data_IF_920874923387
#
_entry.id   IF_920874923387
#
_cell.length_a   1.000
_cell.length_b   1.000
_cell.length_c   1.000
_cell.angle_alpha   90.00
_cell.angle_beta   90.00
_cell.angle_gamma   90.00
#
_symmetry.space_group_name_H-M   'P 1'
#
loop_
_entity.id
_entity.type
_entity.pdbx_description
1 polymer ?
#
# COMPACT_ATOMS: atom_id res chain seq x y z
N UNK A 1 5.78 9.87 -14.03
CA UNK A 1 6.19 8.35 -13.27
C UNK A 1 5.90 9.35 -12.36
N UNK A 2 6.20 10.18 -11.69
CA UNK A 2 5.27 10.94 -10.51
C UNK A 2 3.94 10.66 -10.16
N UNK A 3 2.95 10.80 -10.82
CA UNK A 3 1.36 10.69 -11.05
C UNK A 3 0.93 9.42 -10.38
N UNK A 4 1.37 8.34 -11.11
CA UNK A 4 0.95 7.12 -10.71
C UNK A 4 1.24 7.00 -9.10
N UNK A 5 2.41 7.62 -9.14
CA UNK A 5 2.73 6.87 -7.19
C UNK A 5 1.88 8.03 -5.99
N UNK A 6 1.39 9.00 -6.39
CA UNK A 6 0.66 9.88 -5.42
C UNK A 6 -0.59 9.22 -5.50
N UNK A 7 -1.21 8.49 -6.90
CA UNK A 7 -2.49 8.03 -7.18
C UNK A 7 -2.26 6.58 -6.05
N UNK A 8 -1.22 5.94 -6.32
CA UNK A 8 -1.06 5.00 -5.35
C UNK A 8 -1.43 4.93 -3.71
N UNK A 9 -0.69 6.17 -3.35
CA UNK A 9 -0.56 6.42 -1.85
C UNK A 9 -2.19 6.96 -1.67
N UNK A 10 -2.71 7.79 -2.33
CA UNK A 10 -4.14 8.02 -2.07
C UNK A 10 -5.52 6.77 -2.41
N UNK A 11 -4.85 5.91 -3.25
CA UNK A 11 -5.78 4.68 -3.07
C UNK A 11 -5.44 3.43 -2.13
N UNK A 12 -4.13 3.77 -1.25
CA UNK A 12 -3.74 2.43 -0.39
C UNK A 12 -4.23 3.03 0.80
N UNK A 13 -4.40 4.79 0.84
CA UNK A 13 -5.40 5.47 2.22
C UNK A 13 -6.54 5.44 2.33
N UNK A 14 -7.43 5.04 0.76
CA UNK A 14 -8.60 4.42 0.69
C UNK A 14 -8.96 3.58 1.14
N UNK A 15 -8.02 2.31 0.68
CA UNK A 15 -7.99 1.01 1.18
C UNK A 15 -8.14 0.70 2.53
N UNK A 16 -7.38 1.43 3.24
CA UNK A 16 -7.35 1.16 4.47
C UNK A 16 -8.20 2.02 5.38
N UNK A 17 -8.92 2.66 5.07
CA UNK A 17 -10.13 3.59 5.49
C UNK A 17 -11.20 2.53 5.77
N UNK A 18 -11.27 1.75 4.54
CA UNK A 18 -12.52 1.13 3.73
C UNK A 18 -12.60 -0.01 4.50
N UNK A 19 -11.10 -0.64 4.82
CA UNK A 19 -10.65 -1.89 5.33
C UNK A 19 -11.82 -1.79 6.88
N UNK A 20 -11.15 -0.53 6.95
CA UNK A 20 -11.34 0.15 8.93
C UNK A 20 -12.82 0.07 8.88
N UNK A 21 -13.52 0.60 8.36
CA UNK A 21 -14.79 0.88 7.88
C UNK A 21 -15.45 -0.43 7.60
N UNK A 22 -15.51 -1.17 7.15
CA UNK A 22 -15.88 -2.27 6.54
C UNK A 22 -15.70 -3.35 8.04
N UNK A 23 -14.70 -3.48 8.66
CA UNK A 23 -14.38 -4.69 9.47
C UNK A 23 -14.89 -3.96 10.92
N UNK A 24 -14.95 -2.90 11.07
CA UNK A 24 -15.63 -2.61 12.13
C UNK A 24 -17.43 -2.17 12.38
N UNK A 25 -17.79 -2.25 10.66
CA UNK A 25 -19.06 -2.64 10.21
C UNK A 25 -19.79 -3.86 10.61
N UNK A 26 -18.97 -4.52 9.99
CA UNK A 26 -19.12 -5.84 10.38
C UNK A 26 -19.10 -6.55 11.46
N UNK A 27 -17.80 -6.02 12.40
CA UNK A 27 -17.79 -6.10 13.86
C UNK A 27 -19.12 -6.08 14.78
N UNK A 28 -19.54 -4.83 14.60
CA UNK A 28 -20.68 -4.59 15.36
C UNK A 28 -21.98 -5.06 15.09
N UNK A 29 -22.13 -5.74 13.88
CA UNK A 29 -23.17 -7.02 13.49
C UNK A 29 -22.86 -8.18 13.96
N UNK A 30 -21.68 -8.49 15.31
CA UNK A 30 -21.15 -9.84 15.17
C UNK A 30 -21.22 -10.83 14.37
N UNK A 31 -21.11 -10.65 13.03
CA UNK A 31 -20.43 -11.33 11.91
C UNK A 31 -19.08 -11.48 11.64
N UNK A 32 -18.61 -12.12 12.46
CA UNK A 32 -17.13 -12.41 12.61
C UNK A 32 -16.81 -13.13 11.28
N UNK A 33 -17.54 -13.87 10.52
CA UNK A 33 -16.80 -14.51 9.61
C UNK A 33 -16.66 -13.77 8.66
N UNK A 34 -17.39 -12.97 7.99
CA UNK A 34 -17.81 -11.88 6.96
C UNK A 34 -16.80 -10.80 7.56
N UNK A 35 -16.64 -10.44 8.52
CA UNK A 35 -15.08 -9.39 9.09
C UNK A 35 -13.94 -10.48 8.51
N UNK A 36 -13.82 -11.65 9.09
CA UNK A 36 -12.55 -12.28 8.76
C UNK A 36 -12.34 -11.82 7.33
N UNK A 37 -13.20 -12.52 6.24
CA UNK A 37 -13.29 -12.68 5.30
C UNK A 37 -12.53 -11.46 4.00
N UNK A 38 -13.48 -10.40 4.68
CA UNK A 38 -13.15 -8.72 4.20
C UNK A 38 -11.85 -8.31 5.01
N UNK A 39 -11.06 -8.75 5.90
CA UNK A 39 -9.52 -8.32 6.16
C UNK A 39 -8.64 -9.12 5.48
N UNK A 40 -9.16 -10.29 4.93
CA UNK A 40 -8.30 -11.17 4.33
C UNK A 40 -8.25 -10.71 2.90
N UNK A 41 -9.01 -9.91 2.14
CA UNK A 41 -9.33 -9.57 0.58
C UNK A 41 -8.69 -8.16 0.59
N UNK A 42 -9.16 -7.42 1.72
CA UNK A 42 -8.40 -6.13 1.92
C UNK A 42 -7.26 -5.90 2.16
N UNK A 43 -6.53 -7.14 2.94
CA UNK A 43 -4.95 -7.39 3.46
C UNK A 43 -4.01 -7.94 1.90
N UNK A 44 -5.06 -8.42 0.92
CA UNK A 44 -4.56 -9.26 -0.44
C UNK A 44 -4.20 -7.65 -0.79
N UNK A 45 -4.83 -6.70 -1.23
CA UNK A 45 -4.98 -5.66 -2.14
C UNK A 45 -3.82 -4.46 -1.46
N UNK A 46 -3.80 -4.16 -0.14
CA UNK A 46 -2.90 -3.57 0.42
C UNK A 46 -1.41 -4.06 0.41
N UNK A 47 -1.24 -5.25 0.44
CA UNK A 47 0.11 -5.89 0.29
C UNK A 47 0.64 -5.98 -1.10
N UNK A 48 -0.18 -5.96 -2.03
CA UNK A 48 -0.09 -5.62 -3.18
C UNK A 48 0.61 -4.45 -3.40
N UNK A 49 0.08 -3.27 -3.47
CA UNK A 49 0.57 -1.69 -3.01
C UNK A 49 1.33 -1.37 -2.47
N UNK A 50 1.83 -2.22 -1.39
CA UNK A 50 3.02 -2.01 -0.76
C UNK A 50 4.22 -2.90 -1.09
N UNK A 51 3.97 -3.74 -1.99
CA UNK A 51 5.70 -4.60 -2.75
C UNK A 51 5.78 -3.58 -3.58
N UNK A 52 4.34 -3.33 -4.34
CA UNK A 52 4.98 -1.96 -5.52
C UNK A 52 5.95 -0.58 -4.89
N UNK A 53 4.67 -0.27 -4.25
CA UNK A 53 6.25 1.00 -3.51
C UNK A 53 6.77 0.53 -2.91
N UNK A 54 7.73 -0.14 -2.11
CA UNK A 54 8.93 -0.83 -1.91
C UNK A 54 9.46 -1.40 -2.48
N UNK A 55 9.09 -1.66 -3.75
CA UNK A 55 10.10 -2.01 -5.29
C UNK A 55 10.40 -0.51 -6.26
N UNK A 56 10.01 0.47 -5.98
CA UNK A 56 9.95 1.34 -6.85
C UNK A 56 10.71 2.35 -5.76
N UNK A 57 10.40 2.55 -3.99
CA UNK A 57 11.33 3.03 -3.35
C UNK A 57 13.29 2.74 -3.59
N UNK A 58 13.11 1.62 -3.93
CA UNK A 58 14.64 0.71 -3.84
C UNK A 58 15.27 0.99 -4.93
N UNK A 59 14.37 1.08 -6.39
CA UNK A 59 14.60 1.77 -7.38
C UNK A 59 15.04 3.02 -7.58
N UNK A 60 14.05 3.70 -6.65
CA UNK A 60 14.61 5.57 -6.67
C UNK A 60 16.00 5.37 -6.17
N UNK A 61 16.19 4.41 -4.83
CA UNK A 61 17.48 4.43 -4.37
C UNK A 61 19.26 4.43 -5.31
N UNK A 62 18.36 3.14 -5.97
CA UNK A 62 19.61 2.67 -6.39
C UNK A 62 19.85 3.87 -7.93
N UNK A 63 19.16 4.52 -8.27
CA UNK A 63 19.18 5.88 -9.34
C UNK A 63 19.77 6.72 -8.62
N UNK A 64 19.71 7.09 -7.48
CA UNK A 64 20.47 8.21 -6.29
C UNK A 64 21.90 7.65 -6.36
N UNK A 65 21.77 6.31 -5.52
CA UNK A 65 23.40 6.03 -5.31
C UNK A 65 24.54 6.00 -6.83
N UNK A 66 23.72 5.48 -7.60
CA UNK A 66 24.54 6.13 -9.11
C UNK A 66 24.76 7.21 -9.71
N UNK A 67 23.93 7.99 -9.19
CA UNK A 67 24.14 9.44 -9.35
C UNK A 67 25.44 10.07 -8.73
N UNK A 68 25.89 9.50 -7.10
CA UNK A 68 26.70 10.00 -5.76
C UNK A 68 27.63 9.14 -6.53
N UNK A 69 27.78 7.87 -6.83
CA UNK A 69 29.36 7.40 -7.17
C UNK A 69 29.90 8.38 -8.86
N UNK A 70 29.38 8.86 -9.64
CA UNK A 70 29.55 9.65 -10.44
C UNK A 70 29.83 10.53 -10.43
N UNK A 71 29.85 11.31 -9.07
CA UNK A 71 30.30 12.73 -9.26
C UNK A 71 31.43 12.73 -8.20
N UNK A 72 32.09 11.69 -7.97
CA UNK A 72 33.48 11.23 -6.50
C UNK A 72 34.57 12.23 -8.27
N UNK A 73 34.45 13.23 -7.93
CA UNK A 73 36.02 13.57 -8.35
C UNK A 73 37.38 12.84 -8.47
#
# INVERSE_FOLDING_TARGET
MREKFLFFCTCTGLEIMTAIGVTGYLFHLEEYVLSLISMIVFGKLILFHFIMEFFDRKKLQTKNSHNVERIKP
#
